data_IF_439369358039
#
_entry.id   IF_439369358039
#
_cell.length_a   1.000
_cell.length_b   1.000
_cell.length_c   1.000
_cell.angle_alpha   90.00
_cell.angle_beta   90.00
_cell.angle_gamma   90.00
#
_symmetry.space_group_name_H-M   'P 1'
#
loop_
_entity.id
_entity.type
_entity.pdbx_description
1 polymer ?
#
# COMPACT_ATOMS: atom_id res chain seq x y z
N UNK A 1 7.90 26.65 -2.06
CA UNK A 1 9.00 27.55 -1.15
C UNK A 1 9.08 26.61 0.32
N UNK A 2 8.24 25.55 1.07
CA UNK A 2 8.28 25.16 2.00
C UNK A 2 9.16 23.87 2.17
N UNK A 3 8.79 23.30 1.02
CA UNK A 3 9.97 22.22 0.34
C UNK A 3 11.29 22.27 0.30
N UNK A 4 11.36 23.29 -0.13
CA UNK A 4 12.95 24.40 0.04
C UNK A 4 13.74 24.53 1.26
N UNK A 5 12.71 25.23 1.85
CA UNK A 5 13.46 25.66 3.63
C UNK A 5 13.64 24.13 4.32
N UNK A 6 12.34 23.61 4.29
CA UNK A 6 12.91 22.03 5.15
C UNK A 6 13.86 21.27 4.35
N UNK A 7 13.86 21.36 3.07
CA UNK A 7 15.23 20.23 2.64
C UNK A 7 16.38 21.27 3.01
N UNK A 8 17.17 22.64 3.23
CA UNK A 8 17.94 23.40 3.54
C UNK A 8 18.53 23.16 4.94
N UNK A 9 17.05 22.72 5.86
CA UNK A 9 17.65 22.62 7.07
C UNK A 9 17.92 20.73 7.60
N UNK A 10 16.71 19.91 7.07
CA UNK A 10 16.73 18.58 7.15
C UNK A 10 17.91 17.61 6.70
N UNK A 11 18.52 17.65 4.87
CA UNK A 11 19.34 17.42 4.53
C UNK A 11 20.81 17.34 5.49
N UNK A 12 21.31 18.21 5.78
CA UNK A 12 22.32 18.51 6.68
C UNK A 12 22.76 17.23 7.68
N UNK A 13 21.10 17.27 8.62
CA UNK A 13 21.24 16.53 9.81
C UNK A 13 20.99 15.17 9.14
N UNK A 14 20.13 14.62 7.89
CA UNK A 14 19.20 13.36 7.98
C UNK A 14 19.39 13.05 6.75
N UNK A 15 20.35 13.62 5.67
CA UNK A 15 20.87 13.14 4.57
C UNK A 15 19.60 13.24 3.64
N UNK A 16 19.80 12.15 2.44
CA UNK A 16 18.74 11.59 1.76
C UNK A 16 17.43 11.63 2.51
N UNK A 17 17.30 11.04 3.90
CA UNK A 17 16.14 10.93 5.20
C UNK A 17 15.69 12.03 4.97
N UNK A 18 16.56 12.92 4.83
CA UNK A 18 15.72 14.77 5.39
C UNK A 18 15.04 15.12 4.64
N UNK A 19 15.42 14.87 2.93
CA UNK A 19 14.66 15.09 1.73
C UNK A 19 13.53 14.40 1.71
N UNK A 20 13.40 13.15 2.30
CA UNK A 20 12.10 12.28 2.20
C UNK A 20 10.40 13.19 3.51
N UNK A 21 11.42 13.48 4.13
CA UNK A 21 10.68 13.81 5.02
C UNK A 21 10.49 15.07 5.23
N UNK A 22 11.03 16.23 4.30
CA UNK A 22 10.81 17.43 4.23
C UNK A 22 9.38 17.25 2.89
N UNK A 23 9.70 15.96 1.76
CA UNK A 23 8.70 16.05 0.98
C UNK A 23 7.50 15.27 1.68
N UNK A 24 7.16 14.60 2.48
CA UNK A 24 6.32 14.29 3.15
C UNK A 24 5.30 14.95 4.20
N UNK A 25 5.73 16.06 4.18
CA UNK A 25 5.53 17.56 5.71
C UNK A 25 5.14 18.50 4.28
N UNK A 26 5.68 18.42 3.61
CA UNK A 26 5.27 19.76 1.98
C UNK A 26 4.13 18.54 2.17
N UNK A 27 3.95 17.64 1.53
CA UNK A 27 2.62 16.87 1.23
C UNK A 27 1.56 17.09 1.63
N UNK A 28 1.54 17.01 3.25
CA UNK A 28 0.54 16.95 4.09
C UNK A 28 0.39 18.53 4.28
N UNK A 29 1.28 19.48 4.11
CA UNK A 29 0.82 20.89 4.25
C UNK A 29 -0.15 21.14 3.02
N UNK A 30 0.21 20.67 1.93
CA UNK A 30 -0.47 21.00 0.52
C UNK A 30 -1.75 20.48 0.43
N UNK A 31 -2.15 18.88 0.49
CA UNK A 31 -3.45 18.46 1.34
C UNK A 31 -4.12 18.97 2.27
N UNK A 32 -3.48 19.67 3.17
CA UNK A 32 -4.37 19.77 4.00
C UNK A 32 -4.53 21.64 3.93
N UNK A 33 -3.83 22.26 3.11
CA UNK A 33 -4.57 23.76 2.13
C UNK A 33 -5.72 23.07 1.13
N UNK A 34 -5.16 22.54 0.34
CA UNK A 34 -6.60 21.79 -0.52
C UNK A 34 -7.88 21.58 -0.09
N UNK A 35 -7.82 20.43 1.03
CA UNK A 35 -8.96 20.28 2.18
C UNK A 35 -9.74 22.05 2.37
N UNK A 36 -8.73 22.78 3.19
CA UNK A 36 -9.04 23.83 3.58
C UNK A 36 -9.84 25.26 2.72
N UNK A 37 -9.22 25.13 1.45
CA UNK A 37 -9.74 25.99 0.66
C UNK A 37 -10.75 25.11 -0.35
N UNK A 38 -10.46 23.83 -0.68
CA UNK A 38 -11.84 23.35 -1.63
C UNK A 38 -13.21 23.56 -0.50
N UNK A 39 -13.32 23.47 0.98
CA UNK A 39 -14.09 23.60 1.88
C UNK A 39 -14.67 25.13 1.77
N UNK A 40 -14.21 26.26 1.98
CA UNK A 40 -14.04 27.34 2.03
C UNK A 40 -14.73 27.71 0.81
N UNK A 41 -14.28 27.80 -0.36
CA UNK A 41 -14.26 28.40 -1.38
C UNK A 41 -15.07 27.88 -2.80
N UNK A 42 -14.89 26.23 -2.54
CA UNK A 42 -16.01 25.61 -3.27
C UNK A 42 -17.09 24.90 -2.61
N UNK A 43 -17.31 24.96 -1.43
CA UNK A 43 -18.29 24.35 -0.82
C UNK A 43 -17.96 22.78 -0.94
N UNK A 44 -16.88 22.16 -1.00
CA UNK A 44 -16.36 20.56 -1.43
C UNK A 44 -16.29 19.82 0.08
N UNK A 45 -17.52 19.22 0.39
CA UNK A 45 -17.62 18.26 1.20
C UNK A 45 -16.93 16.89 1.04
N UNK A 46 -15.78 16.43 1.79
CA UNK A 46 -15.01 15.12 1.86
C UNK A 46 -15.95 13.70 2.27
N UNK A 47 -16.10 13.38 0.96
CA UNK A 47 -17.22 12.19 1.14
C UNK A 47 -15.84 11.34 2.60
N UNK A 48 -16.86 10.74 3.79
CA UNK A 48 -16.40 10.18 4.68
C UNK A 48 -16.04 8.39 4.40
N UNK A 49 -16.50 8.06 2.84
CA UNK A 49 -15.36 6.71 2.54
C UNK A 49 -14.48 6.88 2.12
N UNK A 50 -13.56 7.93 2.00
CA UNK A 50 -12.29 8.48 0.98
C UNK A 50 -11.14 7.78 2.78
N UNK A 51 -12.31 7.50 3.66
CA UNK A 51 -10.80 7.19 4.77
C UNK A 51 -10.88 6.28 5.38
N UNK A 52 -11.66 5.27 4.27
CA UNK A 52 -11.84 3.50 4.71
C UNK A 52 -10.64 2.85 3.89
N UNK A 53 -10.37 3.54 3.18
CA UNK A 53 -9.30 2.87 2.10
C UNK A 53 -7.96 3.31 2.67
N UNK A 54 -7.78 4.26 3.49
CA UNK A 54 -6.49 4.86 4.08
C UNK A 54 -6.56 4.85 5.72
N UNK A 55 -7.66 4.25 6.20
CA UNK A 55 -7.19 3.13 7.50
C UNK A 55 -6.73 1.77 6.91
N UNK A 56 -7.82 1.40 5.82
CA UNK A 56 -6.79 -0.51 5.63
C UNK A 56 -5.79 -0.34 5.21
N UNK A 57 -5.10 0.90 4.63
CA UNK A 57 -3.68 0.57 4.16
C UNK A 57 -3.17 0.92 5.75
N UNK A 58 -3.21 2.15 6.58
CA UNK A 58 -2.57 1.86 7.54
C UNK A 58 -2.41 0.71 8.45
N UNK A 59 -4.12 -0.12 8.87
CA UNK A 59 -3.90 -1.23 9.38
C UNK A 59 -2.83 -2.25 8.96
N UNK A 60 -2.74 -2.47 7.67
CA UNK A 60 -2.01 -3.50 7.12
C UNK A 60 -0.12 -3.01 6.80
N UNK A 61 -0.13 -1.67 7.15
CA UNK A 61 1.34 -1.07 7.97
C UNK A 61 1.38 -1.78 8.86
N UNK A 62 0.94 -1.35 9.49
CA UNK A 62 0.77 -2.14 11.21
C UNK A 62 1.12 -3.45 10.90
N UNK A 63 0.32 -3.94 10.63
CA UNK A 63 0.23 -5.41 10.40
C UNK A 63 2.01 -5.66 10.40
N UNK A 64 2.18 -5.35 8.82
CA UNK A 64 3.44 -5.55 8.58
C UNK A 64 4.82 -5.52 9.24
N UNK A 65 4.07 -3.89 9.87
CA UNK A 65 5.65 -3.99 10.92
C UNK A 65 5.69 -4.58 12.09
N UNK A 66 4.74 -5.29 12.68
CA UNK A 66 4.14 -6.06 13.74
C UNK A 66 5.13 -7.85 13.32
N UNK A 67 4.84 -7.77 11.80
CA UNK A 67 5.47 -9.50 11.07
C UNK A 67 6.73 -9.18 10.74
N UNK A 68 7.25 -7.61 10.84
CA UNK A 68 8.75 -7.27 10.02
C UNK A 68 9.85 -8.31 10.79
N UNK A 69 10.28 -8.52 12.59
CA UNK A 69 10.70 -9.71 12.65
C UNK A 69 11.03 -10.82 12.38
N UNK A 70 9.69 -11.41 12.25
CA UNK A 70 9.46 -12.79 11.79
C UNK A 70 9.74 -13.21 10.34
N UNK A 71 9.41 -12.16 9.81
CA UNK A 71 9.79 -12.26 8.23
C UNK A 71 11.36 -12.09 7.93
N UNK A 72 11.79 -11.10 8.86
CA UNK A 72 13.44 -11.07 8.89
C UNK A 72 14.41 -12.23 9.20
N UNK A 73 13.76 -12.92 10.57
CA UNK A 73 14.25 -14.68 10.77
C UNK A 73 13.88 -15.36 9.77
N UNK A 74 12.68 -15.59 8.62
CA UNK A 74 12.53 -16.46 7.53
C UNK A 74 13.21 -16.29 6.37
N UNK A 75 13.77 -14.69 6.17
CA UNK A 75 14.90 -14.73 5.25
C UNK A 75 15.83 -14.75 5.71
N UNK A 76 16.61 -14.83 6.88
CA UNK A 76 18.21 -15.04 7.34
C UNK A 76 18.15 -16.54 7.63
N UNK A 77 17.10 -17.30 8.22
CA UNK A 77 17.60 -18.85 8.56
C UNK A 77 17.57 -19.74 6.86
N UNK A 78 16.49 -18.92 5.79
CA UNK A 78 15.97 -19.87 5.05
C UNK A 78 17.34 -19.95 3.70
N UNK A 79 17.74 -18.81 4.21
CA UNK A 79 18.51 -18.35 2.21
C UNK A 79 19.94 -18.70 2.20
N UNK A 80 20.79 -18.39 3.55
CA UNK A 80 22.19 -18.98 3.79
C UNK A 80 23.04 -20.40 3.38
N UNK A 81 21.85 -21.21 3.99
CA UNK A 81 22.05 -23.14 3.97
C UNK A 81 21.88 -23.51 2.50
N UNK A 82 21.43 -22.56 1.76
CA UNK A 82 21.56 -22.79 0.00
C UNK A 82 22.79 -23.10 -0.50
N UNK A 83 23.70 -21.65 -0.29
CA UNK A 83 24.54 -20.76 -1.05
C UNK A 83 26.27 -20.32 -0.06
N UNK A 84 26.55 -21.62 -0.58
CA UNK A 84 27.96 -21.76 0.37
C UNK A 84 29.26 -21.45 -1.00
N UNK A 85 28.92 -20.72 -2.02
CA UNK A 85 29.62 -21.46 -3.15
C UNK A 85 29.75 -19.81 -3.53
N UNK A 86 31.12 -19.09 -3.22
CA UNK A 86 31.50 -18.17 -3.53
C UNK A 86 31.84 -17.33 -5.31
N UNK A 87 30.65 -18.31 -6.26
CA UNK A 87 30.72 -18.00 -7.16
C UNK A 87 29.50 -17.01 -7.98
N UNK A 88 29.78 -16.20 -8.57
CA UNK A 88 28.93 -14.71 -9.01
C UNK A 88 27.40 -15.01 -9.44
N UNK A 89 27.59 -16.58 -9.76
CA UNK A 89 25.76 -16.73 -9.78
C UNK A 89 25.29 -17.33 -8.52
N UNK A 90 25.74 -17.14 -7.46
CA UNK A 90 25.75 -17.18 -6.25
C UNK A 90 25.03 -16.51 -5.42
N UNK A 91 24.97 -15.21 -5.63
CA UNK A 91 25.04 -13.97 -5.63
C UNK A 91 23.73 -13.30 -6.24
N UNK A 92 23.63 -14.01 -7.66
CA UNK A 92 22.64 -13.18 -8.46
C UNK A 92 21.24 -14.30 -7.71
N UNK A 93 21.18 -15.48 -7.37
CA UNK A 93 20.66 -16.70 -7.08
C UNK A 93 19.72 -16.04 -5.62
N UNK A 94 20.55 -15.49 -4.58
CA UNK A 94 20.46 -14.87 -3.41
C UNK A 94 19.85 -13.95 -3.65
N UNK A 95 20.10 -12.90 -4.52
CA UNK A 95 18.95 -11.78 -4.98
C UNK A 95 17.57 -12.13 -5.45
N UNK A 96 17.37 -13.07 -6.35
CA UNK A 96 16.76 -13.43 -7.06
C UNK A 96 15.73 -14.26 -5.84
N UNK A 97 16.08 -14.59 -5.48
CA UNK A 97 15.16 -15.29 -3.81
C UNK A 97 14.64 -14.32 -3.06
N UNK A 98 15.33 -13.35 -2.43
CA UNK A 98 15.24 -12.15 -1.88
C UNK A 98 13.92 -11.32 -2.53
N UNK A 99 13.82 -10.92 -3.55
CA UNK A 99 13.15 -10.33 -4.66
C UNK A 99 11.78 -11.35 -4.47
N UNK A 100 12.11 -12.86 -4.79
CA UNK A 100 10.90 -13.32 -5.31
C UNK A 100 10.08 -13.33 -3.75
N UNK A 101 10.57 -13.70 -2.61
CA UNK A 101 9.88 -13.80 -1.29
C UNK A 101 9.35 -12.20 -0.86
N UNK A 102 9.71 -11.17 -1.26
CA UNK A 102 9.66 -9.66 -0.85
C UNK A 102 7.76 -9.68 -2.08
N UNK A 103 8.07 -9.82 -3.10
CA UNK A 103 7.19 -10.19 -3.77
C UNK A 103 5.53 -10.86 -3.39
N UNK A 104 6.19 -11.53 -2.56
CA UNK A 104 5.12 -13.25 -2.05
C UNK A 104 4.71 -12.35 -0.68
N UNK A 105 5.51 -11.39 -0.22
CA UNK A 105 5.19 -10.75 1.02
C UNK A 105 4.09 -9.38 0.69
N UNK A 106 4.43 -8.74 -0.57
CA UNK A 106 3.61 -7.75 -1.29
C UNK A 106 2.37 -8.38 -1.66
N UNK A 107 2.18 -9.73 -2.22
CA UNK A 107 0.77 -10.39 -2.65
C UNK A 107 0.12 -10.30 -1.43
N UNK A 108 0.44 -11.30 -0.29
CA UNK A 108 0.28 -11.60 0.88
C UNK A 108 -0.74 -10.00 1.55
N UNK A 109 -0.11 -8.89 1.57
CA UNK A 109 -0.61 -7.90 1.75
C UNK A 109 -1.03 -7.26 1.13
N UNK A 110 -1.38 -7.82 0.11
CA UNK A 110 -2.50 -7.09 -0.78
C UNK A 110 -3.91 -7.51 -0.35
N UNK A 111 -3.44 -9.01 -0.37
CA UNK A 111 -4.51 -9.70 0.24
C UNK A 111 -5.55 -9.23 1.55
N UNK A 112 -4.49 -9.32 2.68
CA UNK A 112 -5.23 -8.60 3.89
C UNK A 112 -5.15 -7.35 3.88
N UNK A 113 -5.20 -6.48 2.83
CA UNK A 113 -5.66 -5.00 2.43
C UNK A 113 -7.00 -5.09 1.65
N UNK A 114 -7.02 -6.33 1.04
CA UNK A 114 -8.30 -6.37 0.45
C UNK A 114 -9.31 -6.88 1.24
N UNK A 115 -9.37 -7.77 2.06
CA UNK A 115 -9.91 -8.58 3.28
C UNK A 115 -10.03 -7.13 4.63
N UNK A 116 -9.08 -6.12 5.07
CA UNK A 116 -9.66 -5.00 5.50
C UNK A 116 -10.26 -4.31 4.93
N UNK A 117 -10.21 -4.05 3.81
CA UNK A 117 -11.16 -2.77 2.98
C UNK A 117 -12.55 -3.17 2.81
N UNK A 118 -12.84 -4.66 2.38
CA UNK A 118 -13.79 -5.47 2.69
C UNK A 118 -14.61 -5.36 4.69
N UNK A 119 -13.85 -5.75 5.49
CA UNK A 119 -14.41 -5.59 6.48
C UNK A 119 -15.07 -4.28 6.79
N UNK A 120 -14.36 -3.04 6.18
CA UNK A 120 -14.46 -1.46 7.00
C UNK A 120 -15.60 -1.14 6.13
N UNK A 121 -16.09 -2.04 4.97
CA UNK A 121 -17.30 -1.52 4.03
C UNK A 121 -16.70 -0.91 3.19
N UNK A 122 -15.35 -0.43 2.71
CA UNK A 122 -14.97 0.53 2.04
C UNK A 122 -15.12 0.69 0.33
N UNK A 123 -15.91 -0.15 -0.02
CA UNK A 123 -16.64 -0.14 -1.24
C UNK A 123 -17.66 0.89 -1.38
N UNK A 124 -17.61 1.90 -2.40
CA UNK A 124 -18.58 2.11 -3.21
C UNK A 124 -19.64 1.62 -4.40
N UNK A 125 -20.65 1.60 -4.88
CA UNK A 125 -21.42 0.61 -6.17
C UNK A 125 -20.78 0.88 -7.62
N UNK A 126 -20.22 1.99 -7.52
CA UNK A 126 -19.48 2.39 -8.49
C UNK A 126 -18.23 1.33 -8.77
N UNK A 127 -17.42 1.37 -7.37
CA UNK A 127 -16.15 0.22 -7.51
C UNK A 127 -16.47 -0.79 -7.92
N UNK A 128 -17.89 -1.24 -6.92
CA UNK A 128 -17.82 -2.63 -7.73
C UNK A 128 -18.07 -3.39 -9.10
N UNK A 129 -18.82 -1.95 -9.52
CA UNK A 129 -19.12 -2.38 -11.13
C UNK A 129 -18.26 -1.87 -11.49
N UNK A 130 -16.91 -1.02 -11.69
CA UNK A 130 -15.56 -1.01 -12.00
C UNK A 130 -14.67 -2.48 -12.05
N UNK A 131 -14.81 -2.75 -10.70
CA UNK A 131 -14.14 -3.85 -10.48
C UNK A 131 -14.64 -4.95 -11.22
N UNK A 132 -16.11 -5.02 -11.73
CA UNK A 132 -16.53 -6.49 -11.79
C UNK A 132 -16.07 -6.26 -13.69
N UNK A 133 -16.31 -4.66 -14.42
CA UNK A 133 -15.79 -4.36 -15.77
C UNK A 133 -14.98 -4.53 -16.09
N UNK A 134 -13.60 -4.99 -14.93
CA UNK A 134 -11.92 -4.92 -15.09
C UNK A 134 -11.91 -6.74 -15.58
N UNK A 135 -12.65 -7.19 -14.06
CA UNK A 135 -12.07 -8.61 -14.33
C UNK A 135 -13.56 -9.20 -15.68
N UNK A 136 -14.10 -8.97 -16.35
CA UNK A 136 -15.31 -9.18 -16.77
C UNK A 136 -14.07 -9.04 -18.24
N UNK A 137 -13.26 -7.78 -18.73
CA UNK A 137 -12.01 -7.75 -19.59
C UNK A 137 -10.93 -8.40 -19.33
N UNK A 138 -10.66 -9.02 -18.21
CA UNK A 138 -9.53 -9.78 -17.82
C UNK A 138 -9.97 -11.71 -18.35
N UNK A 139 -11.08 -11.34 -19.00
CA UNK A 139 -11.64 -12.84 -19.43
C UNK A 139 -11.72 -14.23 -17.66
N UNK A 140 -12.21 -13.54 -16.45
CA UNK A 140 -12.03 -14.11 -15.59
C UNK A 140 -13.62 -14.87 -15.78
N UNK A 141 -13.73 -16.00 -15.38
CA UNK A 141 -14.68 -17.21 -14.97
C UNK A 141 -15.85 -16.25 -14.04
N UNK A 142 -17.06 -16.16 -14.79
CA UNK A 142 -18.33 -15.55 -14.17
C UNK A 142 -18.95 -15.96 -13.16
N UNK A 143 -18.69 -17.00 -12.60
CA UNK A 143 -18.83 -17.59 -11.47
C UNK A 143 -17.97 -16.76 -10.25
N UNK A 144 -16.86 -16.24 -10.68
CA UNK A 144 -15.66 -15.97 -9.74
C UNK A 144 -16.33 -14.15 -9.75
N UNK A 145 -16.59 -13.62 -10.40
CA UNK A 145 -17.02 -12.64 -10.54
C UNK A 145 -18.46 -12.42 -9.93
N UNK A 146 -19.41 -13.23 -10.17
CA UNK A 146 -21.07 -13.43 -9.23
C UNK A 146 -20.71 -13.42 -8.28
N UNK A 147 -19.57 -13.89 -7.69
CA UNK A 147 -19.29 -13.93 -6.15
C UNK A 147 -18.76 -13.23 -6.09
N UNK A 148 -17.61 -12.40 -6.42
CA UNK A 148 -17.32 -10.78 -5.87
C UNK A 148 -18.42 -9.91 -5.96
N UNK A 149 -18.89 -9.37 -7.04
CA UNK A 149 -19.95 -9.05 -6.69
C UNK A 149 -20.87 -9.20 -5.64
N UNK A 150 -21.08 -10.47 -5.34
CA UNK A 150 -22.15 -11.02 -4.33
C UNK A 150 -21.45 -10.35 -2.89
N UNK A 151 -20.26 -10.98 -2.69
CA UNK A 151 -19.52 -10.42 -1.38
C UNK A 151 -19.13 -9.00 -1.19
N UNK A 152 -18.95 -8.07 -2.29
CA UNK A 152 -18.79 -7.02 -2.02
C UNK A 152 -20.29 -5.89 -2.05
N UNK A 153 -21.13 -6.52 -2.73
CA UNK A 153 -22.40 -5.84 -2.84
C UNK A 153 -23.19 -6.05 -1.76
N UNK A 154 -23.16 -6.89 -1.02
CA UNK A 154 -23.46 -7.54 0.65
C UNK A 154 -22.81 -6.35 1.61
N UNK A 155 -22.15 -5.44 1.36
CA UNK A 155 -21.58 -4.34 2.28
C UNK A 155 -21.76 -3.10 1.37
N UNK A 156 -22.57 -2.91 0.49
CA UNK A 156 -23.30 -1.53 -0.07
C UNK A 156 -24.08 -1.29 0.20
N UNK A 157 -24.84 -0.52 1.60
CA UNK A 157 -26.24 0.18 1.62
C UNK A 157 -26.38 1.18 0.62
#
# INVERSE_FOLDING_TARGET
ILNIILNLLLIPQYNILGAAISYMITFIFITLCFIYFGYRELNFELPVNLFKPLLAGALVVLILFVFKPLLGEILRIGIPQIINNSTTLSLILEKTIKVGFLALVAGLSFIVYLVVLVLLKGFSKEDVGLLAAAMKKGKIPKKIINFGEKMLSWQVK
#
